data_IF_671519042605
#
_entry.id   IF_671519042605
#
_cell.length_a   1.000
_cell.length_b   1.000
_cell.length_c   1.000
_cell.angle_alpha   90.00
_cell.angle_beta   90.00
_cell.angle_gamma   90.00
#
_symmetry.space_group_name_H-M   'P 1'
#
loop_
_entity.id
_entity.type
_entity.pdbx_description
1 polymer ?
#
# COMPACT_ATOMS: atom_id res chain seq x y z
N UNK A 1 -51.48 -6.63 2.77
CA UNK A 1 -49.82 -6.29 2.58
C UNK A 1 -49.85 -6.03 0.90
N UNK A 2 -49.32 -4.67 0.97
CA UNK A 2 -49.07 -4.47 -0.14
C UNK A 2 -47.79 -4.29 -0.66
N UNK A 3 -47.23 -5.13 -1.87
CA UNK A 3 -45.87 -5.51 -2.86
C UNK A 3 -44.87 -4.30 -2.21
N UNK A 4 -45.20 -3.33 -1.90
CA UNK A 4 -44.27 -1.81 -1.06
C UNK A 4 -43.64 -2.40 -0.03
N UNK A 5 -44.42 -3.01 1.00
CA UNK A 5 -44.12 -3.32 2.40
C UNK A 5 -43.31 -5.00 2.53
N UNK A 6 -43.46 -5.67 1.66
CA UNK A 6 -42.45 -6.93 1.46
C UNK A 6 -41.40 -6.59 0.96
N UNK A 7 -40.89 -5.67 -0.20
CA UNK A 7 -39.70 -4.80 -0.78
C UNK A 7 -38.62 -4.41 0.40
N UNK A 8 -40.06 -3.64 1.30
CA UNK A 8 -39.04 -2.70 2.21
C UNK A 8 -38.46 -3.88 3.37
N UNK A 9 -39.76 -4.87 3.79
CA UNK A 9 -38.89 -5.89 4.44
C UNK A 9 -37.57 -6.63 4.46
N UNK A 10 -37.69 -7.06 2.93
CA UNK A 10 -36.65 -7.66 2.36
C UNK A 10 -35.25 -6.61 2.23
N UNK A 11 -35.38 -5.68 2.31
CA UNK A 11 -34.42 -4.36 2.09
C UNK A 11 -33.89 -4.35 3.71
N UNK A 12 -34.64 -4.16 4.60
CA UNK A 12 -34.59 -4.24 5.96
C UNK A 12 -33.76 -5.47 6.59
N UNK A 13 -34.07 -6.86 6.04
CA UNK A 13 -33.35 -7.77 6.42
C UNK A 13 -31.96 -8.10 5.75
N UNK A 14 -31.49 -7.28 4.54
CA UNK A 14 -30.81 -7.62 3.46
C UNK A 14 -29.43 -6.19 4.68
N UNK A 15 -30.13 -5.24 5.03
CA UNK A 15 -29.32 -4.68 5.67
C UNK A 15 -28.45 -4.98 6.68
N UNK A 16 -29.34 -5.58 7.81
CA UNK A 16 -29.08 -6.15 8.89
C UNK A 16 -28.33 -7.49 8.95
N UNK A 17 -28.54 -8.31 7.52
CA UNK A 17 -27.45 -9.36 6.96
C UNK A 17 -26.32 -8.66 7.27
N UNK A 18 -25.97 -7.83 6.16
CA UNK A 18 -24.60 -6.78 5.55
C UNK A 18 -24.30 -5.94 6.94
N UNK A 19 -24.69 -6.17 7.87
CA UNK A 19 -24.12 -4.92 9.30
C UNK A 19 -24.05 -5.97 10.08
N UNK A 20 -24.45 -7.52 10.07
CA UNK A 20 -24.10 -8.48 11.08
C UNK A 20 -22.73 -9.23 10.45
N UNK A 21 -22.59 -9.26 9.22
CA UNK A 21 -21.43 -9.84 8.58
C UNK A 21 -20.10 -8.87 8.16
N UNK A 22 -20.60 -7.44 8.14
CA UNK A 22 -19.06 -6.34 8.43
C UNK A 22 -19.17 -6.52 10.17
N UNK A 23 -19.56 -7.10 10.85
CA UNK A 23 -19.30 -6.84 12.73
C UNK A 23 -18.53 -8.17 12.70
N UNK A 24 -19.23 -9.61 12.59
CA UNK A 24 -18.52 -10.44 12.38
C UNK A 24 -16.93 -10.31 11.83
N UNK A 25 -16.80 -9.48 10.28
CA UNK A 25 -15.46 -9.31 9.77
C UNK A 25 -14.79 -8.73 10.87
N UNK A 26 -15.59 -7.52 11.38
CA UNK A 26 -14.65 -6.61 12.02
C UNK A 26 -13.74 -7.49 13.29
N UNK A 27 -14.74 -8.10 13.93
CA UNK A 27 -14.23 -8.79 15.45
C UNK A 27 -13.06 -10.14 14.54
N UNK A 28 -13.21 -10.34 13.48
CA UNK A 28 -12.34 -11.89 13.43
C UNK A 28 -10.98 -10.96 12.62
N UNK A 29 -11.32 -10.02 12.19
CA UNK A 29 -9.98 -9.19 11.77
C UNK A 29 -8.95 -8.30 12.45
N UNK A 30 -9.68 -8.08 13.56
CA UNK A 30 -8.95 -7.66 14.59
C UNK A 30 -7.36 -7.95 14.83
N UNK A 31 -7.28 -9.47 14.83
CA UNK A 31 -5.90 -9.64 15.22
C UNK A 31 -5.35 -10.13 13.75
N UNK A 32 -5.78 -10.45 12.66
CA UNK A 32 -5.76 -10.26 11.39
C UNK A 32 -5.40 -9.82 10.72
N UNK A 33 -5.97 -8.02 11.03
CA UNK A 33 -5.43 -6.50 10.72
C UNK A 33 -3.98 -6.05 11.49
N UNK A 34 -3.94 -6.56 12.45
CA UNK A 34 -1.96 -6.28 13.03
C UNK A 34 -0.96 -7.04 12.38
N UNK A 35 -1.28 -9.01 11.98
CA UNK A 35 -0.26 -9.14 11.25
C UNK A 35 -0.05 -8.84 9.68
N UNK A 36 -1.61 -8.70 9.11
CA UNK A 36 -1.94 -8.15 7.77
C UNK A 36 -0.68 -7.01 7.58
N UNK A 37 -0.92 -6.18 8.18
CA UNK A 37 -0.57 -4.93 8.59
C UNK A 37 1.00 -5.00 8.32
N UNK A 38 1.26 -5.69 9.54
CA UNK A 38 3.17 -5.94 9.38
C UNK A 38 3.00 -6.71 7.75
N UNK A 39 2.66 -7.80 7.70
CA UNK A 39 3.10 -8.27 6.32
C UNK A 39 3.26 -7.54 5.19
N UNK A 40 2.28 -6.21 4.85
CA UNK A 40 1.62 -5.52 3.97
C UNK A 40 2.97 -4.88 3.88
N UNK A 41 3.22 -4.22 4.92
CA UNK A 41 4.73 -2.86 5.08
C UNK A 41 5.51 -3.81 4.76
N UNK A 42 6.06 -5.27 5.27
CA UNK A 42 7.09 -5.63 4.55
C UNK A 42 7.12 -6.10 3.25
N UNK A 43 6.36 -6.63 2.45
CA UNK A 43 6.50 -6.53 1.14
C UNK A 43 6.29 -5.38 0.32
N UNK A 44 5.79 -4.09 0.73
CA UNK A 44 5.69 -3.02 0.00
C UNK A 44 7.58 -2.60 0.43
N UNK A 45 8.10 -2.56 1.55
CA UNK A 45 9.64 -2.23 1.67
C UNK A 45 10.44 -2.95 0.73
N UNK A 46 10.14 -4.67 1.14
CA UNK A 46 11.04 -5.53 0.02
C UNK A 46 10.82 -5.32 -1.13
N UNK A 47 10.03 -4.90 -1.66
CA UNK A 47 9.36 -4.93 -3.34
C UNK A 47 10.21 -3.40 -3.75
N UNK A 48 10.00 -2.36 -2.62
CA UNK A 48 10.67 -1.21 -3.00
C UNK A 48 12.09 -1.59 -2.99
N UNK A 49 13.00 -2.22 -2.65
CA UNK A 49 14.55 -2.45 -2.75
C UNK A 49 14.77 -3.14 -3.45
N UNK A 50 13.88 -4.30 -3.95
CA UNK A 50 14.26 -5.32 -5.02
C UNK A 50 13.63 -4.57 -6.27
N UNK A 51 12.80 -3.68 -6.60
CA UNK A 51 12.57 -2.78 -7.67
C UNK A 51 13.67 -1.56 -7.89
N UNK A 52 14.33 -1.37 -6.76
CA UNK A 52 15.26 -0.34 -7.13
C UNK A 52 16.82 -0.99 -7.57
N UNK A 53 16.97 -1.98 -6.58
CA UNK A 53 17.94 -2.98 -7.77
C UNK A 53 17.99 -3.25 -8.59
N UNK A 54 16.48 -3.72 -9.12
CA UNK A 54 16.42 -4.00 -10.58
C UNK A 54 16.56 -2.62 -11.45
N UNK A 55 16.17 -2.06 -10.74
CA UNK A 55 16.26 -0.86 -11.94
C UNK A 55 17.48 -0.04 -12.14
N UNK A 56 18.61 -0.25 -11.40
CA UNK A 56 19.87 -0.23 -11.82
C UNK A 56 20.58 -1.45 -12.46
N UNK A 57 20.24 -2.41 -12.57
CA UNK A 57 20.74 -3.51 -13.49
C UNK A 57 20.08 -3.80 -14.35
N UNK A 58 18.87 -3.43 -15.02
CA UNK A 58 18.38 -2.67 -16.33
C UNK A 58 19.09 -1.80 -16.89
N UNK A 59 19.51 -0.44 -15.99
CA UNK A 59 20.47 0.54 -16.95
C UNK A 59 21.27 0.23 -17.36
N UNK A 60 22.08 -0.27 -16.34
CA UNK A 60 23.68 -0.99 -16.84
C UNK A 60 23.07 -1.95 -18.32
N UNK A 61 22.27 -2.66 -18.12
CA UNK A 61 22.33 -3.68 -19.45
C UNK A 61 21.65 -3.24 -20.14
N UNK A 62 20.88 -2.40 -20.76
CA UNK A 62 20.74 -1.04 -21.71
C UNK A 62 22.24 -0.74 -22.34
N UNK A 63 22.85 -0.03 -21.13
CA UNK A 63 24.40 0.34 -21.80
C UNK A 63 24.72 -0.54 -22.80
N UNK A 64 25.23 -1.82 -21.68
CA UNK A 64 26.09 -2.71 -22.55
C UNK A 64 25.18 -3.47 -23.69
N UNK A 65 23.84 -2.98 -23.99
CA UNK A 65 23.54 -3.54 -25.21
C UNK A 65 23.09 -2.76 -26.37
N UNK A 66 23.36 -1.35 -26.04
CA UNK A 66 23.78 -0.36 -27.03
C UNK A 66 25.30 -0.47 -27.29
N UNK A 67 26.04 -0.55 -26.50
CA UNK A 67 27.66 -0.54 -26.56
C UNK A 67 27.71 -2.02 -27.94
N UNK A 68 27.26 -3.28 -27.48
CA UNK A 68 27.29 -4.12 -28.56
C UNK A 68 26.57 -3.75 -29.55
N UNK A 69 25.69 -3.26 -29.87
CA UNK A 69 24.80 -2.88 -31.15
C UNK A 69 25.56 -1.63 -31.87
N UNK A 70 26.67 -0.48 -31.42
CA UNK A 70 27.53 0.15 -31.76
C UNK A 70 28.82 -0.59 -32.15
N UNK A 71 29.02 -1.42 -32.10
CA UNK A 71 30.55 -2.68 -31.71
C UNK A 71 30.13 -3.79 -33.01
N UNK A 72 28.73 -4.07 -33.56
CA UNK A 72 28.40 -4.73 -35.05
C UNK A 72 27.75 -3.97 -35.87
N UNK A 73 27.34 -2.54 -35.78
CA UNK A 73 26.86 -1.23 -36.52
C UNK A 73 25.66 -1.46 -36.83
N UNK A 74 24.73 -1.70 -35.76
CA UNK A 74 23.16 -2.08 -36.08
C UNK A 74 22.69 -1.28 -35.37
N UNK A 75 23.38 -0.16 -34.57
CA UNK A 75 22.66 0.96 -33.75
C UNK A 75 22.47 2.24 -34.14
N UNK A 76 20.81 1.73 -34.49
CA UNK A 76 20.31 3.07 -35.61
C UNK A 76 19.59 3.94 -34.20
N UNK A 77 18.98 5.37 -34.62
CA UNK A 77 18.31 6.22 -33.74
C UNK A 77 17.30 6.14 -33.28
N UNK A 78 16.75 5.61 -34.38
CA UNK A 78 15.12 4.62 -33.92
C UNK A 78 15.37 3.38 -33.13
N UNK A 79 16.50 2.93 -32.55
CA UNK A 79 16.72 1.63 -31.99
C UNK A 79 17.15 2.70 -30.53
N UNK A 80 18.16 3.32 -30.68
CA UNK A 80 18.54 4.06 -29.88
C UNK A 80 17.22 4.64 -28.76
N UNK A 81 16.57 5.56 -29.55
CA UNK A 81 14.88 6.01 -28.96
C UNK A 81 14.16 4.99 -28.12
N UNK A 82 14.08 3.81 -28.80
CA UNK A 82 13.42 2.74 -28.33
C UNK A 82 13.57 2.26 -27.13
N UNK A 83 14.94 2.09 -26.95
CA UNK A 83 15.80 1.41 -25.97
C UNK A 83 15.76 2.76 -24.54
N UNK A 84 16.07 4.15 -24.80
CA UNK A 84 16.16 5.23 -24.08
C UNK A 84 14.34 5.12 -23.71
N UNK A 85 13.39 4.88 -23.92
CA UNK A 85 11.65 4.54 -23.79
C UNK A 85 11.71 4.02 -23.10
N UNK A 86 11.82 4.65 -21.79
CA UNK A 86 11.13 4.06 -20.05
C UNK A 86 9.69 4.57 -20.18
N UNK A 87 8.51 3.87 -20.34
CA UNK A 87 7.23 3.75 -20.16
C UNK A 87 7.17 3.99 -18.79
N UNK A 88 6.73 5.09 -18.25
CA UNK A 88 6.47 5.84 -16.80
C UNK A 88 4.70 5.79 -16.82
N UNK A 89 4.83 5.02 -15.84
CA UNK A 89 2.95 4.32 -15.02
C UNK A 89 2.62 5.83 -14.30
N UNK A 90 1.54 6.43 -15.22
CA UNK A 90 0.64 7.13 -14.80
C UNK A 90 0.20 7.18 -13.30
N UNK A 91 -0.45 5.65 -13.32
CA UNK A 91 -1.54 5.28 -12.68
C UNK A 91 -1.11 5.06 -11.17
N UNK A 92 0.54 4.39 -10.57
CA UNK A 92 0.91 4.35 -9.23
C UNK A 92 1.44 5.72 -8.81
N UNK A 93 1.72 6.76 -9.49
CA UNK A 93 2.24 8.18 -8.70
C UNK A 93 0.75 8.85 -8.17
N UNK A 94 -0.15 8.78 -8.96
CA UNK A 94 -1.29 9.33 -8.21
C UNK A 94 -2.23 8.28 -7.25
N UNK A 95 -2.14 7.33 -7.45
CA UNK A 95 -2.92 6.38 -6.31
C UNK A 95 -2.02 6.21 -5.02
N UNK A 96 -0.44 6.42 -5.12
CA UNK A 96 0.41 6.32 -4.00
C UNK A 96 0.17 7.57 -3.20
N UNK A 97 0.31 8.96 -4.08
CA UNK A 97 0.13 9.86 -3.38
C UNK A 97 -1.51 10.24 -2.56
N UNK A 98 -2.53 9.54 -2.93
CA UNK A 98 -3.64 9.70 -2.19
C UNK A 98 -3.52 9.02 -1.09
N UNK A 99 -3.02 7.69 -1.17
CA UNK A 99 -3.29 6.90 -0.41
C UNK A 99 -2.04 7.10 1.19
N UNK A 100 -1.22 7.87 0.68
CA UNK A 100 0.05 8.45 1.61
C UNK A 100 -0.75 9.37 2.43
N UNK A 101 -1.20 10.08 1.63
CA UNK A 101 -1.92 11.29 2.48
C UNK A 101 -3.07 11.10 3.55
N UNK A 102 -4.46 10.07 2.56
CA UNK A 102 -4.77 9.25 3.31
C UNK A 102 -4.06 8.90 5.07
N UNK A 103 -3.17 7.61 4.36
CA UNK A 103 -2.89 7.10 5.32
C UNK A 103 -2.30 8.17 6.80
N UNK A 104 -1.52 9.30 6.51
CA UNK A 104 -0.87 10.64 7.06
C UNK A 104 -2.06 10.60 7.79
N UNK A 105 -3.06 11.47 7.28
CA UNK A 105 -4.59 11.68 8.13
C UNK A 105 -4.87 11.04 8.78
N UNK A 106 -4.92 9.59 8.65
CA UNK A 106 -5.86 8.60 9.93
C UNK A 106 -4.71 8.53 10.64
N UNK A 107 -3.43 8.63 10.53
CA UNK A 107 -2.29 8.15 11.63
C UNK A 107 -2.30 9.61 12.33
N UNK A 108 -2.61 10.71 11.70
CA UNK A 108 -2.23 11.85 12.25
C UNK A 108 -2.24 12.12 13.95
N UNK A 109 -3.39 11.61 14.57
CA UNK A 109 -3.62 11.79 15.68
C UNK A 109 -2.65 10.16 16.87
N UNK A 110 -2.75 9.52 16.24
CA UNK A 110 -1.77 8.26 17.15
C UNK A 110 -0.22 8.85 16.53
N UNK A 111 0.38 9.27 15.65
CA UNK A 111 1.62 9.66 15.36
C UNK A 111 1.63 10.84 16.16
N UNK A 112 1.16 11.53 16.17
CA UNK A 112 0.91 12.93 17.86
C UNK A 112 1.45 12.61 18.72
N UNK A 113 -0.19 11.78 19.09
CA UNK A 113 0.65 11.40 20.85
C UNK A 113 1.55 10.67 21.13
N UNK A 114 2.24 9.50 19.60
CA UNK A 114 3.58 9.05 20.05
C UNK A 114 4.38 9.22 20.20
N UNK A 115 4.87 10.52 18.86
CA UNK A 115 5.98 11.37 18.71
C UNK A 115 6.17 12.67 20.15
N UNK A 116 4.66 13.63 19.92
CA UNK A 116 5.26 14.45 21.26
C UNK A 116 4.47 14.52 22.66
N UNK A 117 3.94 13.48 22.81
CA UNK A 117 3.52 13.17 24.46
C UNK A 117 4.75 12.38 25.13
N UNK A 118 5.20 12.99 25.56
CA UNK A 118 6.29 12.14 26.36
C UNK A 118 5.68 11.29 27.03
N UNK A 119 6.21 10.19 27.06
CA UNK A 119 6.21 8.50 28.39
C UNK A 119 6.13 9.33 29.66
N UNK A 120 5.30 9.92 29.83
CA UNK A 120 4.59 10.37 31.38
C UNK A 120 3.59 9.34 31.87
N UNK A 121 3.71 7.93 31.95
CA UNK A 121 3.01 7.43 32.85
C UNK A 121 3.06 6.16 33.24
N UNK A 122 4.64 5.85 33.85
CA UNK A 122 4.85 4.52 34.35
C UNK A 122 5.89 4.51 35.34
N UNK A 123 5.23 5.61 36.86
CA UNK A 123 5.69 5.35 37.49
C UNK A 123 4.66 4.67 38.24
N UNK A 124 4.31 3.15 38.64
CA UNK A 124 3.52 3.09 40.11
C UNK A 124 3.66 1.14 39.60
N UNK A 125 4.60 0.91 39.61
CA UNK A 125 4.79 -0.58 40.48
C UNK A 125 6.28 -0.54 41.11
N UNK A 126 6.65 0.05 42.15
CA UNK A 126 7.94 -0.40 43.15
C UNK A 126 7.62 -0.08 44.38
N UNK A 127 6.78 -0.54 45.06
CA UNK A 127 7.39 -0.36 46.53
C UNK A 127 5.67 -0.68 47.32
N UNK A 128 5.18 -2.09 47.32
CA UNK A 128 5.51 -2.48 49.32
C UNK A 128 5.39 -3.76 49.44
N UNK A 129 6.14 -4.75 49.72
CA UNK A 129 5.88 -5.85 50.44
C UNK A 129 4.47 -6.77 50.39
#
# INVERSE_FOLDING_TARGET
MTMSNYLESKSEELEQTLAKQIELLKKDSEDWLKFGAVVAVGVVIGYGIVKSTRKKRVKIDTIRAMEVLEKEGLLNEDIRTRLMSSKQSTFWPNLTQRLLILGLALAKDKIYNMIFVPADEDKEIEKSQ
#
